data_IF_763397972338
#
_entry.id   IF_763397972338
#
_cell.length_a   1.000
_cell.length_b   1.000
_cell.length_c   1.000
_cell.angle_alpha   90.00
_cell.angle_beta   90.00
_cell.angle_gamma   90.00
#
_symmetry.space_group_name_H-M   'P 1'
#
loop_
_entity.id
_entity.type
_entity.pdbx_description
1 polymer ?
#
# COMPACT_ATOMS: atom_id res chain seq x y z
N UNK A 1 -25.95 -0.27 27.76
CA UNK A 1 -26.21 -1.41 27.59
C UNK A 1 -26.50 -2.05 25.93
N UNK A 2 -27.73 -1.46 25.24
CA UNK A 2 -27.98 -1.14 24.10
C UNK A 2 -26.90 -0.31 22.96
N UNK A 3 -26.43 0.72 23.07
CA UNK A 3 -25.23 1.17 22.39
C UNK A 3 -24.01 0.57 21.93
N UNK A 4 -23.51 -0.53 22.95
CA UNK A 4 -22.80 -1.22 22.90
C UNK A 4 -22.58 -1.88 21.27
N UNK A 5 -23.60 -2.73 21.98
CA UNK A 5 -24.66 -4.14 20.61
C UNK A 5 -24.89 -3.20 19.50
N UNK A 6 -25.00 -2.25 19.03
CA UNK A 6 -25.58 -1.70 17.87
C UNK A 6 -24.24 -1.37 17.46
N UNK A 7 -23.29 -0.59 18.23
CA UNK A 7 -21.64 -0.21 17.48
C UNK A 7 -20.92 -1.50 17.29
N UNK A 8 -20.80 -2.56 17.90
CA UNK A 8 -20.59 -4.29 17.27
C UNK A 8 -21.00 -4.31 16.32
N UNK A 9 -22.26 -4.21 16.07
CA UNK A 9 -23.00 -4.95 14.68
C UNK A 9 -22.67 -3.66 13.75
N UNK A 10 -22.66 -2.68 13.66
CA UNK A 10 -21.73 -1.64 12.61
C UNK A 10 -20.50 -2.11 12.05
N UNK A 11 -19.75 -2.21 13.30
CA UNK A 11 -17.92 -3.05 13.27
C UNK A 11 -18.51 -3.96 12.31
N UNK A 12 -18.66 -4.92 11.81
CA UNK A 12 -19.09 -5.82 11.62
C UNK A 12 -19.55 -5.75 10.05
N UNK A 13 -20.06 -4.56 9.67
CA UNK A 13 -20.96 -4.36 8.51
C UNK A 13 -19.57 -3.73 7.40
N UNK A 14 -18.92 -2.92 8.64
CA UNK A 14 -17.75 -2.12 8.05
C UNK A 14 -16.11 -3.16 7.61
N UNK A 15 -16.25 -4.14 8.20
CA UNK A 15 -14.96 -5.02 8.08
C UNK A 15 -15.34 -5.74 7.24
N UNK A 16 -16.86 -6.55 6.77
CA UNK A 16 -17.14 -7.13 5.70
C UNK A 16 -17.08 -5.95 3.90
N UNK A 17 -17.69 -4.57 4.89
CA UNK A 17 -17.21 -4.03 3.17
C UNK A 17 -15.73 -3.97 3.18
N UNK A 18 -14.96 -3.60 4.14
CA UNK A 18 -13.65 -3.72 3.51
C UNK A 18 -13.16 -4.61 3.14
N UNK A 19 -13.31 -6.02 3.20
CA UNK A 19 -12.89 -7.22 2.24
C UNK A 19 -13.69 -7.10 1.42
N UNK A 20 -15.11 -6.57 0.73
CA UNK A 20 -15.53 -7.14 -0.16
C UNK A 20 -14.80 -6.02 -1.62
N UNK A 21 -14.80 -4.89 -0.68
CA UNK A 21 -13.88 -4.13 -1.79
C UNK A 21 -12.23 -4.46 -2.27
N UNK A 22 -11.50 -4.73 -0.98
CA UNK A 22 -10.48 -5.43 -1.34
C UNK A 22 -10.22 -6.45 -2.33
N UNK A 23 -11.24 -7.07 -1.99
CA UNK A 23 -11.23 -8.63 -3.19
C UNK A 23 -11.64 -7.85 -4.83
N UNK A 24 -12.89 -7.21 -4.91
CA UNK A 24 -13.55 -6.54 -5.84
C UNK A 24 -11.97 -5.92 -6.34
N UNK A 25 -11.36 -5.21 -6.01
CA UNK A 25 -10.53 -4.42 -6.28
C UNK A 25 -9.09 -4.92 -6.80
N UNK A 26 -8.81 -6.02 -5.80
CA UNK A 26 -7.24 -6.40 -6.20
C UNK A 26 -7.68 -8.37 -6.79
N UNK A 27 -8.57 -8.54 -7.01
CA UNK A 27 -8.65 -10.26 -7.76
C UNK A 27 -7.56 -10.19 -8.51
N UNK A 28 -7.88 -9.39 -9.29
CA UNK A 28 -6.84 -9.23 -10.75
C UNK A 28 -4.80 -9.41 -10.77
N UNK A 29 -4.80 -8.94 -9.30
CA UNK A 29 -3.75 -8.44 -9.42
C UNK A 29 -2.70 -9.35 -8.91
N UNK A 30 -2.06 -9.75 -9.65
CA UNK A 30 -0.63 -10.47 -9.53
C UNK A 30 0.56 -9.73 -9.04
N UNK A 31 0.69 -9.25 -7.72
CA UNK A 31 1.83 -8.49 -7.24
C UNK A 31 2.51 -9.23 -6.47
N UNK A 32 3.29 -8.71 -5.83
CA UNK A 32 4.52 -8.68 -4.67
C UNK A 32 4.42 -7.41 -3.47
N UNK A 33 4.59 -8.29 -2.53
CA UNK A 33 3.98 -6.85 -1.32
C UNK A 33 5.61 -6.84 -0.75
N UNK A 34 5.77 -5.56 -0.70
CA UNK A 34 7.11 -4.91 -0.03
C UNK A 34 6.60 -4.16 0.94
N UNK A 35 7.35 -4.19 2.20
CA UNK A 35 7.76 -3.69 3.20
C UNK A 35 9.08 -3.30 3.53
N UNK A 36 8.83 -2.33 4.46
CA UNK A 36 10.27 -1.60 4.64
C UNK A 36 9.92 -0.11 5.31
N UNK A 37 10.98 0.49 6.21
CA UNK A 37 10.99 1.67 6.78
C UNK A 37 9.73 2.85 6.46
N UNK A 38 9.41 3.61 7.30
CA UNK A 38 8.65 4.74 6.96
C UNK A 38 9.24 5.76 7.29
N UNK A 39 10.84 5.49 7.75
CA UNK A 39 11.60 6.81 7.80
C UNK A 39 12.76 7.30 7.14
N UNK A 40 12.91 5.61 6.46
CA UNK A 40 13.70 6.13 5.11
C UNK A 40 13.83 7.01 4.50
N UNK A 41 14.87 8.58 4.82
CA UNK A 41 15.06 9.47 4.01
C UNK A 41 15.12 9.04 1.91
N UNK A 42 14.61 10.13 1.35
CA UNK A 42 15.05 9.69 0.09
C UNK A 42 16.48 10.02 -0.21
N UNK A 43 17.04 9.19 -1.14
CA UNK A 43 18.30 9.22 -1.58
C UNK A 43 19.06 8.28 -0.73
N UNK A 44 18.82 7.76 0.76
CA UNK A 44 19.56 7.26 1.19
C UNK A 44 19.84 5.41 0.70
N UNK A 45 20.68 4.89 1.24
CA UNK A 45 20.99 3.71 0.78
C UNK A 45 19.79 2.56 0.52
N UNK A 46 18.92 2.48 1.55
CA UNK A 46 17.91 1.66 1.85
C UNK A 46 16.68 1.89 0.58
N UNK A 47 16.33 3.50 0.92
CA UNK A 47 15.39 3.87 0.10
C UNK A 47 15.46 4.12 -1.53
N UNK A 48 16.76 3.97 -2.13
CA UNK A 48 17.39 3.49 -3.10
C UNK A 48 17.32 2.00 -3.35
N UNK A 49 17.61 1.43 -2.62
CA UNK A 49 17.29 -0.15 -2.92
C UNK A 49 16.04 -0.31 -3.42
N UNK A 50 15.40 0.18 -2.55
CA UNK A 50 13.18 -0.34 -2.22
C UNK A 50 13.04 0.35 -3.52
N UNK A 51 13.70 1.11 -3.89
CA UNK A 51 13.14 1.81 -5.56
C UNK A 51 13.50 0.69 -6.76
N UNK A 52 14.74 0.31 -6.13
CA UNK A 52 15.27 -0.45 -7.47
C UNK A 52 14.44 -2.05 -7.39
N UNK A 53 14.49 -2.41 -6.29
CA UNK A 53 13.35 -3.73 -5.92
C UNK A 53 12.26 -3.34 -6.99
N UNK A 54 11.62 -2.20 -6.88
CA UNK A 54 10.07 -1.88 -7.34
C UNK A 54 10.20 -1.54 -9.03
N UNK A 55 11.23 -1.25 -9.51
CA UNK A 55 11.62 -0.79 -10.74
C UNK A 55 11.69 -2.58 -11.69
N UNK A 56 12.61 -3.43 -10.57
CA UNK A 56 12.89 -4.77 -11.18
C UNK A 56 11.50 -5.37 -11.21
N UNK A 57 10.65 -5.35 -10.38
CA UNK A 57 9.38 -6.21 -10.41
C UNK A 57 8.47 -5.86 -11.20
N UNK A 58 8.48 -4.45 -11.51
CA UNK A 58 7.46 -4.06 -12.42
C UNK A 58 8.48 -4.11 -14.11
N UNK A 59 9.34 -4.35 -14.48
CA UNK A 59 9.81 -4.83 -15.45
C UNK A 59 9.94 -6.12 -15.52
N UNK A 60 9.36 -6.90 -14.40
CA UNK A 60 9.48 -8.39 -14.62
C UNK A 60 7.77 -8.52 -14.64
N UNK A 61 6.57 -7.77 -15.09
CA UNK A 61 5.62 -7.98 -14.80
C UNK A 61 4.75 -7.78 -13.65
N UNK A 62 5.60 -8.13 -12.61
CA UNK A 62 4.37 -8.14 -11.13
C UNK A 62 3.93 -6.75 -10.60
N UNK A 63 3.05 -6.40 -10.09
CA UNK A 63 2.56 -5.02 -9.36
C UNK A 63 3.54 -4.88 -8.12
N UNK A 64 3.46 -4.00 -7.87
CA UNK A 64 4.12 -3.85 -6.57
C UNK A 64 3.31 -3.02 -5.29
N UNK A 65 3.53 -3.68 -4.44
CA UNK A 65 1.99 -3.53 -3.53
C UNK A 65 2.63 -3.59 -1.88
N UNK A 66 2.75 -1.63 -1.00
CA UNK A 66 3.07 -1.49 0.07
C UNK A 66 1.85 -0.81 0.70
N UNK A 67 2.11 -0.36 1.71
CA UNK A 67 1.55 0.21 3.09
C UNK A 67 0.95 1.60 2.09
N UNK A 68 1.66 2.20 1.34
CA UNK A 68 1.04 3.86 0.91
C UNK A 68 1.54 4.40 1.30
N UNK A 69 2.67 4.19 2.62
CA UNK A 69 3.11 5.09 3.38
C UNK A 69 4.58 5.90 2.76
N UNK A 70 4.98 6.83 3.38
CA UNK A 70 6.82 7.02 3.06
C UNK A 70 7.37 5.99 2.87
N UNK A 71 8.72 6.66 2.75
CA UNK A 71 10.15 5.90 2.90
C UNK A 71 10.19 4.71 1.84
N UNK A 72 10.63 3.71 2.33
CA UNK A 72 10.71 2.45 1.50
C UNK A 72 9.61 2.06 1.00
N UNK A 73 8.37 2.19 1.77
CA UNK A 73 7.21 1.99 0.55
C UNK A 73 6.99 3.14 -0.46
N UNK A 74 7.12 4.42 -0.23
CA UNK A 74 7.02 5.04 -1.45
C UNK A 74 8.21 4.88 -1.99
N UNK A 75 9.23 4.43 -2.09
CA UNK A 75 10.42 4.25 -3.09
C UNK A 75 10.21 3.19 -3.78
N UNK A 76 9.85 2.30 -3.38
CA UNK A 76 9.22 1.06 -3.83
C UNK A 76 8.05 1.62 -4.82
N UNK A 77 6.86 2.04 -4.46
CA UNK A 77 5.94 2.43 -5.32
C UNK A 77 6.45 3.49 -6.74
N UNK A 78 7.64 4.14 -6.29
CA UNK A 78 8.23 4.78 -7.39
C UNK A 78 8.58 4.46 -8.31
N UNK A 79 9.12 3.49 -7.94
CA UNK A 79 10.64 2.61 -9.01
C UNK A 79 9.61 1.90 -9.97
N UNK A 80 8.55 1.49 -9.19
CA UNK A 80 6.77 0.20 -9.70
C UNK A 80 6.72 1.69 -11.21
N UNK A 81 6.06 2.55 -10.32
CA UNK A 81 5.76 3.21 -11.57
C UNK A 81 5.86 4.05 -12.43
N UNK A 82 7.81 4.11 -12.44
CA UNK A 82 8.23 4.80 -13.10
C UNK A 82 8.85 4.07 -14.32
N UNK A 83 8.90 2.69 -13.45
CA UNK A 83 9.30 1.44 -14.81
C UNK A 83 7.66 1.12 -15.93
N UNK A 84 6.53 2.36 -15.10
CA UNK A 84 5.31 1.93 -16.08
C UNK A 84 4.30 0.30 -15.59
N UNK A 85 4.86 -0.13 -14.69
CA UNK A 85 4.57 -0.97 -14.33
C UNK A 85 3.29 -0.05 -12.80
N UNK A 86 2.17 -1.30 -12.89
CA UNK A 86 0.92 -1.43 -11.88
C UNK A 86 1.87 -1.04 -10.21
N UNK A 87 1.52 0.21 -9.46
CA UNK A 87 1.65 0.73 -8.07
C UNK A 87 0.55 0.39 -7.13
N UNK A 88 0.41 -0.62 -6.53
CA UNK A 88 -0.71 -0.50 -5.44
C UNK A 88 -0.29 0.23 -3.90
N UNK A 89 -0.93 0.83 -2.90
CA UNK A 89 -0.72 0.97 -1.94
C UNK A 89 -2.38 0.33 -0.84
N UNK A 90 -1.72 0.02 -0.07
CA UNK A 90 -3.28 -0.50 1.10
C UNK A 90 -2.66 0.61 2.19
N UNK A 91 -3.20 1.37 1.91
CA UNK A 91 -2.93 3.15 3.29
C UNK A 91 -3.86 2.55 4.37
N UNK A 92 -3.45 2.79 5.61
CA UNK A 92 -4.49 2.30 6.68
C UNK A 92 -4.35 3.81 7.71
N UNK A 93 -5.60 4.04 7.94
CA UNK A 93 -6.10 5.21 9.00
C UNK A 93 -5.35 5.03 9.58
N UNK A 94 -4.54 6.31 10.25
CA UNK A 94 -3.63 7.10 11.65
C UNK A 94 -3.81 8.16 11.58
N UNK A 95 -3.69 8.36 12.99
CA UNK A 95 -4.35 9.84 13.40
C UNK A 95 -3.54 10.79 13.45
N UNK A 96 -1.83 10.75 12.49
CA UNK A 96 -1.19 11.45 12.62
C UNK A 96 -0.37 11.63 11.05
N UNK A 97 -0.65 10.34 10.31
CA UNK A 97 -0.08 10.11 8.97
C UNK A 97 -0.89 9.95 7.95
N UNK A 98 -1.47 11.04 7.12
CA UNK A 98 -2.81 11.48 6.46
C UNK A 98 -2.61 11.55 4.91
N UNK A 99 -1.43 10.85 4.40
CA UNK A 99 -1.61 10.92 2.90
C UNK A 99 -0.92 9.91 2.73
N UNK A 100 -1.02 9.61 1.64
CA UNK A 100 -0.69 7.99 0.98
C UNK A 100 0.40 8.71 -0.24
N UNK A 101 1.39 7.86 -0.75
CA UNK A 101 2.57 8.28 -1.36
C UNK A 101 1.77 8.70 -2.77
N UNK A 102 3.10 9.84 -3.78
CA UNK A 102 2.05 10.18 -4.98
C UNK A 102 2.27 8.73 -5.80
N UNK A 103 2.83 8.47 -5.67
CA UNK A 103 2.94 7.09 -6.80
C UNK A 103 2.45 5.97 -6.79
N UNK A 104 0.91 5.78 -6.14
CA UNK A 104 0.14 4.83 -6.61
C UNK A 104 -0.86 4.55 -7.43
N UNK A 105 -1.52 4.00 -8.66
CA UNK A 105 -2.18 4.08 -9.51
C UNK A 105 -3.52 3.35 -8.80
#
# INVERSE_FOLDING_TARGET
>A
MLDFAVKDTWRIFRIMGEFVEGFETLSHVKGVAIFGSARSAPGSPDYQRAEEMGRVLAKAGYAVITGGGPGDMEAANKGALEAGGESVGLAIELPYELKPNPYLT
#
